data_IF_886459686812
#
_entry.id   IF_886459686812
#
_cell.length_a   1.000
_cell.length_b   1.000
_cell.length_c   1.000
_cell.angle_alpha   90.00
_cell.angle_beta   90.00
_cell.angle_gamma   90.00
#
_symmetry.space_group_name_H-M   'P 1'
#
loop_
_entity.id
_entity.type
_entity.pdbx_description
1 polymer ?
#
# COMPACT_ATOMS: atom_id res chain seq x y z
N UNK A 1 -5.87 23.16 8.69
CA UNK A 1 -4.21 22.55 8.38
C UNK A 1 -4.59 21.29 9.47
N UNK A 2 -4.96 20.43 7.85
CA UNK A 2 -5.41 18.64 8.80
C UNK A 2 -3.81 18.07 8.44
N UNK A 3 -3.30 17.89 10.00
CA UNK A 3 -1.83 17.03 9.59
C UNK A 3 -2.05 15.81 9.12
N UNK A 4 -1.00 16.00 7.88
CA UNK A 4 -1.03 14.09 6.84
C UNK A 4 -0.84 13.23 7.88
N UNK A 5 -0.85 13.33 9.47
CA UNK A 5 -1.04 11.84 9.90
C UNK A 5 -2.92 11.42 10.62
N UNK A 6 -3.29 12.71 10.51
CA UNK A 6 -4.73 12.61 10.88
C UNK A 6 -5.87 11.98 9.72
N UNK A 7 -4.95 11.92 8.71
CA UNK A 7 -5.77 11.44 7.61
C UNK A 7 -5.46 10.18 7.80
N UNK A 8 -6.42 9.55 8.58
CA UNK A 8 -6.55 7.93 9.33
C UNK A 8 -5.49 7.07 8.57
N UNK A 9 -4.22 6.66 9.16
CA UNK A 9 -2.93 6.23 8.07
C UNK A 9 -3.78 4.85 8.47
N UNK A 10 -4.73 3.90 7.49
CA UNK A 10 -4.75 3.07 7.46
C UNK A 10 -3.61 2.02 7.13
N UNK A 11 -3.13 1.83 8.73
CA UNK A 11 -1.95 1.22 8.86
C UNK A 11 -1.68 -0.50 8.36
N UNK A 12 -0.45 -1.04 7.50
CA UNK A 12 -0.68 -1.99 6.97
C UNK A 12 -1.19 -3.09 8.28
N UNK A 13 -0.54 -3.13 9.55
CA UNK A 13 -1.22 -4.15 10.70
C UNK A 13 -2.76 -3.78 10.81
N UNK A 14 -3.33 -2.43 10.69
CA UNK A 14 -4.67 -2.41 11.03
C UNK A 14 -5.78 -2.75 10.03
N UNK A 15 -5.27 -3.08 8.82
CA UNK A 15 -6.05 -3.85 7.85
C UNK A 15 -5.79 -5.11 7.80
N UNK A 16 -4.74 -5.67 8.23
CA UNK A 16 -4.14 -7.41 8.37
C UNK A 16 -4.98 -7.83 9.65
N UNK A 17 -5.36 -6.88 10.56
CA UNK A 17 -6.28 -7.11 11.66
C UNK A 17 -7.67 -7.17 11.47
N UNK A 18 -7.74 -6.35 10.78
CA UNK A 18 -9.77 -6.03 10.34
C UNK A 18 -9.84 -7.56 9.38
N UNK A 19 -8.90 -7.25 8.33
CA UNK A 19 -9.10 -9.08 7.67
C UNK A 19 -9.54 -9.94 8.46
N UNK A 20 -8.27 -10.31 9.03
CA UNK A 20 -8.16 -11.50 10.26
C UNK A 20 -9.49 -11.68 11.28
N UNK A 21 -9.84 -10.49 11.58
CA UNK A 21 -10.89 -10.91 12.63
C UNK A 21 -12.56 -10.47 12.05
N UNK A 22 -12.26 -10.05 10.74
CA UNK A 22 -13.87 -10.92 9.68
C UNK A 22 -13.62 -12.02 9.55
N UNK A 23 -12.57 -12.58 8.85
CA UNK A 23 -12.57 -13.90 9.13
C UNK A 23 -12.95 -15.14 9.47
N UNK A 24 -12.32 -14.56 10.85
CA UNK A 24 -13.08 -15.46 12.26
C UNK A 24 -14.08 -15.13 12.74
N UNK A 25 -14.82 -14.06 12.35
CA UNK A 25 -16.03 -13.65 12.47
C UNK A 25 -17.12 -14.87 11.82
N UNK A 26 -16.52 -14.61 10.42
CA UNK A 26 -17.21 -15.55 9.90
C UNK A 26 -17.06 -16.87 9.63
N UNK A 27 -16.67 -17.31 11.07
CA UNK A 27 -15.93 -18.74 11.45
C UNK A 27 -14.93 -19.40 10.18
N UNK A 28 -14.08 -18.92 9.08
CA UNK A 28 -13.22 -19.49 8.89
C UNK A 28 -11.77 -19.07 9.52
N UNK A 29 -11.15 -21.05 9.10
CA UNK A 29 -10.62 -21.03 10.27
C UNK A 29 -9.25 -20.81 9.12
N UNK A 30 -8.44 -19.98 9.81
CA UNK A 30 -7.17 -19.10 8.72
C UNK A 30 -5.89 -20.14 8.99
N UNK A 31 -5.76 -20.56 8.52
CA UNK A 31 -4.00 -21.26 8.11
C UNK A 31 -3.28 -20.39 8.11
N UNK A 32 -2.02 -20.51 8.42
CA UNK A 32 -0.30 -20.34 8.47
C UNK A 32 -0.40 -19.05 6.68
N UNK A 33 -0.42 -20.12 5.72
CA UNK A 33 -0.98 -20.13 4.42
C UNK A 33 -1.67 -18.64 3.61
N UNK A 34 -3.07 -18.46 4.09
CA UNK A 34 -4.12 -17.64 4.42
C UNK A 34 -3.71 -16.35 5.31
N UNK A 35 -2.95 -16.38 6.40
CA UNK A 35 -2.02 -15.18 7.09
C UNK A 35 -1.17 -14.74 6.08
N UNK A 36 -0.29 -15.72 5.16
CA UNK A 36 0.78 -14.73 4.15
C UNK A 36 0.12 -14.38 2.99
N UNK A 37 -0.78 -14.95 3.02
CA UNK A 37 -1.90 -14.26 1.30
C UNK A 37 -2.21 -13.18 1.84
N UNK A 38 -3.02 -13.16 2.93
CA UNK A 38 -3.19 -11.47 3.78
C UNK A 38 -2.47 -10.61 3.41
N UNK A 39 -1.26 -10.84 4.27
CA UNK A 39 -0.39 -10.19 4.31
C UNK A 39 0.43 -9.88 2.78
N UNK A 40 0.67 -10.35 2.08
CA UNK A 40 1.48 -10.24 0.86
C UNK A 40 -0.24 -9.42 -0.20
N UNK A 41 -1.06 -9.58 -0.40
CA UNK A 41 -2.33 -9.00 -0.91
C UNK A 41 -2.30 -7.77 -0.49
N UNK A 42 -2.39 -7.22 1.20
CA UNK A 42 -2.08 -5.71 1.75
C UNK A 42 -1.36 -5.15 1.60
N UNK A 43 0.24 -6.06 1.40
CA UNK A 43 0.81 -5.22 1.36
C UNK A 43 0.97 -4.89 -0.62
N UNK A 44 0.99 -5.81 -1.29
CA UNK A 44 0.99 -5.16 -2.62
C UNK A 44 -0.34 -3.60 -3.32
N UNK A 45 -1.73 -4.30 -2.84
CA UNK A 45 -2.50 -3.23 -2.39
C UNK A 45 -1.80 -1.64 -2.12
N UNK A 46 -1.61 -2.08 -1.27
CA UNK A 46 -0.72 -0.41 -0.62
C UNK A 46 0.26 0.19 -1.52
N UNK A 47 1.31 -0.70 -2.12
CA UNK A 47 1.95 -0.39 -2.95
C UNK A 47 1.54 0.31 -4.38
N UNK A 48 0.57 -0.63 -4.45
CA UNK A 48 -0.03 -0.02 -5.79
C UNK A 48 -0.85 1.41 -5.65
N UNK A 49 -1.62 1.39 -4.43
CA UNK A 49 -2.09 2.83 -4.25
C UNK A 49 -1.12 4.12 -4.13
N UNK A 50 0.46 3.59 -3.33
CA UNK A 50 1.36 4.67 -3.37
C UNK A 50 1.96 4.88 -4.98
N UNK A 51 1.82 3.90 -5.18
CA UNK A 51 2.61 3.89 -7.03
C UNK A 51 1.92 5.15 -7.73
N UNK A 52 0.24 4.91 -7.45
CA UNK A 52 -0.73 5.14 -8.35
C UNK A 52 -0.62 6.95 -7.89
N UNK A 53 -0.40 7.45 -6.58
CA UNK A 53 -0.59 8.62 -5.60
C UNK A 53 0.96 9.02 -6.52
N UNK A 54 1.85 8.72 -6.58
CA UNK A 54 3.26 8.85 -7.39
C UNK A 54 3.33 9.22 -8.18
N UNK A 55 2.72 8.29 -9.30
CA UNK A 55 2.11 8.92 -11.16
C UNK A 55 1.36 9.97 -11.03
N UNK A 56 0.38 9.88 -9.96
CA UNK A 56 -0.54 11.34 -10.58
C UNK A 56 -0.01 12.76 -9.70
N UNK A 57 1.12 12.50 -8.89
CA UNK A 57 2.21 13.94 -8.03
C UNK A 57 3.33 14.02 -9.01
N UNK A 58 3.57 13.25 -9.96
CA UNK A 58 4.64 13.15 -10.92
C UNK A 58 5.21 14.64 -11.99
N UNK A 59 5.83 15.60 -11.43
CA UNK A 59 5.81 16.48 -12.97
C UNK A 59 5.74 15.38 -14.32
N UNK A 60 5.36 16.47 -15.15
CA UNK A 60 5.50 16.19 -16.68
C UNK A 60 6.78 15.94 -16.87
N UNK A 61 7.25 14.90 -17.35
CA UNK A 61 8.35 14.02 -18.08
C UNK A 61 9.07 15.64 -19.17
N UNK A 62 10.32 15.45 -18.70
CA UNK A 62 10.89 16.33 -19.42
C UNK A 62 12.60 15.70 -19.63
N UNK A 63 12.60 15.38 -21.07
CA UNK A 63 13.86 15.34 -21.53
C UNK A 63 14.69 15.90 -21.50
N UNK A 64 15.91 15.83 -20.49
CA UNK A 64 17.27 16.80 -20.78
C UNK A 64 18.36 16.23 -21.26
N UNK A 65 18.94 17.07 -22.43
CA UNK A 65 19.94 16.30 -23.24
C UNK A 65 20.94 16.70 -22.65
N UNK A 66 21.82 14.95 -22.29
CA UNK A 66 23.05 15.18 -21.73
C UNK A 66 24.37 15.69 -22.01
N UNK A 67 24.82 16.32 -21.04
CA UNK A 67 26.17 17.04 -21.22
C UNK A 67 26.97 16.47 -21.83
N UNK A 68 27.64 16.41 -22.86
CA UNK A 68 29.11 15.57 -23.49
C UNK A 68 30.19 15.89 -22.32
N UNK A 69 30.70 14.65 -22.33
CA UNK A 69 31.63 14.58 -21.74
C UNK A 69 32.84 14.80 -22.27
N UNK A 70 33.54 15.92 -21.91
CA UNK A 70 35.25 16.80 -22.44
C UNK A 70 36.33 15.94 -21.90
#
# INVERSE_FOLDING_TARGET
MIKPSEVIMLSHNAIEMTLINAARRQGVDLNNKDLLDIRTKVAATLAAKERYRQRMSAPAYQWKKPTPRR
#
